data_IF_659389756619
#
_entry.id   IF_659389756619
#
_cell.length_a   1.000
_cell.length_b   1.000
_cell.length_c   1.000
_cell.angle_alpha   90.00
_cell.angle_beta   90.00
_cell.angle_gamma   90.00
#
_symmetry.space_group_name_H-M   'P 1'
#
loop_
_entity.id
_entity.type
_entity.pdbx_description
1 polymer ?
#
# COMPACT_ATOMS: atom_id res chain seq x y z
N UNK A 1 -1.10 36.18 -5.76
CA UNK A 1 -1.02 34.77 -5.67
C UNK A 1 -2.12 34.02 -5.23
N UNK A 2 -2.59 33.38 -6.08
CA UNK A 2 -4.66 33.17 -5.43
C UNK A 2 -4.05 31.85 -4.24
N UNK A 3 -3.71 31.86 -3.27
CA UNK A 3 -3.64 31.07 -2.10
C UNK A 3 -4.41 30.19 -2.08
N UNK A 4 -5.91 29.98 -2.31
CA UNK A 4 -7.02 29.42 -1.80
C UNK A 4 -6.96 28.18 -3.25
N UNK A 5 -6.66 28.66 -4.73
CA UNK A 5 -6.20 27.56 -5.49
C UNK A 5 -5.03 27.05 -5.52
N UNK A 6 -4.26 27.43 -4.74
CA UNK A 6 -2.95 26.74 -4.43
C UNK A 6 -3.16 25.41 -3.37
N UNK A 7 -3.58 25.70 -2.22
CA UNK A 7 -4.65 25.06 -1.15
C UNK A 7 -5.23 23.97 -2.06
N UNK A 8 -5.93 24.31 -2.37
CA UNK A 8 -7.22 23.34 -3.00
C UNK A 8 -6.16 22.30 -4.21
N UNK A 9 -6.02 22.43 -5.00
CA UNK A 9 -4.85 21.71 -5.78
C UNK A 9 -3.98 21.01 -4.95
N UNK A 10 -3.10 21.26 -3.37
CA UNK A 10 -2.81 20.56 -2.90
C UNK A 10 -3.56 19.23 -2.56
N UNK A 11 -4.94 19.94 -1.75
CA UNK A 11 -5.88 18.74 -1.05
C UNK A 11 -6.57 17.28 -2.74
N UNK A 12 -6.13 17.55 -3.91
CA UNK A 12 -6.17 17.06 -4.78
C UNK A 12 -5.21 16.13 -5.51
N UNK A 13 -4.54 16.96 -5.62
CA UNK A 13 -3.25 16.42 -5.69
C UNK A 13 -2.09 16.99 -5.31
N UNK A 14 -1.79 16.09 -3.83
CA UNK A 14 -0.61 15.82 -3.00
C UNK A 14 0.55 15.42 -3.47
N UNK A 15 0.77 14.88 -3.89
CA UNK A 15 1.80 14.52 -4.70
C UNK A 15 2.85 15.15 -5.51
N UNK A 16 2.57 16.23 -6.01
CA UNK A 16 3.21 17.17 -6.87
C UNK A 16 4.50 17.86 -6.05
N UNK A 17 5.32 17.72 -6.71
CA UNK A 17 6.98 18.88 -6.79
C UNK A 17 6.55 20.29 -6.65
N UNK A 18 7.20 21.30 -6.02
CA UNK A 18 6.89 22.62 -6.23
C UNK A 18 7.32 23.38 -7.25
N UNK A 19 8.14 22.84 -8.76
CA UNK A 19 7.82 22.92 -9.69
C UNK A 19 7.05 22.63 -10.05
N UNK A 20 5.90 21.42 -9.99
CA UNK A 20 5.05 20.78 -11.04
C UNK A 20 3.73 22.12 -10.56
N UNK A 21 3.57 22.48 -9.03
CA UNK A 21 3.06 23.62 -8.62
C UNK A 21 3.13 25.00 -9.30
N UNK A 22 4.44 25.32 -9.81
CA UNK A 22 4.77 26.40 -10.34
C UNK A 22 4.31 26.45 -12.04
N UNK A 23 4.48 25.46 -12.55
CA UNK A 23 3.94 24.94 -13.76
C UNK A 23 2.04 25.24 -13.79
N UNK A 24 2.03 24.82 -13.16
CA UNK A 24 0.36 24.68 -12.75
C UNK A 24 -0.33 26.43 -12.37
N UNK A 25 0.67 27.09 -11.91
CA UNK A 25 0.29 28.46 -11.90
C UNK A 25 0.54 28.98 -12.94
N UNK A 26 1.36 28.95 -13.74
CA UNK A 26 1.77 29.52 -14.73
C UNK A 26 0.89 29.35 -16.11
N UNK A 27 0.57 28.00 -16.13
CA UNK A 27 -0.21 27.82 -17.26
C UNK A 27 -1.63 28.04 -16.51
N UNK A 28 -2.85 27.57 -15.77
CA UNK A 28 -3.99 27.59 -15.91
C UNK A 28 -4.41 28.59 -15.05
N UNK A 29 -3.17 29.43 -14.47
CA UNK A 29 -3.62 31.15 -13.53
C UNK A 29 -2.92 31.89 -14.33
N UNK A 30 -2.02 31.99 -15.16
CA UNK A 30 -1.23 32.91 -15.97
C UNK A 30 -0.33 33.38 -14.71
N UNK A 31 0.15 32.98 -13.75
CA UNK A 31 0.47 33.53 -12.50
C UNK A 31 1.55 32.80 -12.30
N UNK A 32 3.01 33.55 -13.22
CA UNK A 32 4.48 32.93 -13.24
C UNK A 32 4.91 33.23 -11.26
N UNK A 33 5.30 31.97 -10.78
CA UNK A 33 6.01 32.06 -9.32
C UNK A 33 6.86 31.60 -8.78
N UNK A 34 7.93 32.01 -8.32
CA UNK A 34 8.83 31.23 -7.97
C UNK A 34 8.51 29.98 -7.09
N UNK A 35 9.17 29.16 -6.97
CA UNK A 35 8.90 27.46 -6.47
C UNK A 35 9.30 28.35 -4.76
N UNK A 36 10.11 29.49 -4.26
CA UNK A 36 10.19 30.01 -2.98
C UNK A 36 8.90 30.44 -2.31
N UNK A 37 8.52 31.65 -3.49
CA UNK A 37 7.08 31.99 -3.10
C UNK A 37 6.05 30.98 -2.85
N UNK A 38 6.12 29.67 -3.34
CA UNK A 38 5.12 28.42 -3.22
C UNK A 38 5.31 27.76 -2.23
N UNK A 39 6.64 27.70 -1.98
CA UNK A 39 7.17 27.00 -0.30
C UNK A 39 6.51 27.89 0.66
N UNK A 40 6.62 29.17 0.70
CA UNK A 40 6.37 30.07 2.05
C UNK A 40 5.13 30.45 1.76
N UNK A 41 4.29 30.23 1.27
CA UNK A 41 2.44 30.28 1.14
C UNK A 41 2.12 28.73 1.78
N UNK A 42 2.99 27.57 1.05
CA UNK A 42 2.64 26.60 1.77
C UNK A 42 2.60 26.11 3.56
N UNK A 43 3.94 26.68 3.66
CA UNK A 43 4.63 26.97 5.38
C UNK A 43 3.59 27.93 6.21
N UNK A 44 2.72 29.01 5.51
CA UNK A 44 1.72 29.72 6.00
C UNK A 44 0.56 29.26 5.93
N UNK A 45 0.38 28.61 5.23
CA UNK A 45 -1.07 27.87 5.17
C UNK A 45 -0.88 26.43 6.19
N UNK A 46 0.20 26.33 6.28
CA UNK A 46 0.29 24.62 7.78
C UNK A 46 0.21 23.46 6.79
N UNK A 47 0.72 23.97 5.18
CA UNK A 47 0.89 23.15 4.56
C UNK A 47 2.43 22.13 4.16
N UNK A 48 2.95 20.73 4.77
CA UNK A 48 3.84 19.90 4.91
C UNK A 48 4.14 18.88 3.98
N UNK A 49 5.41 18.59 4.11
CA UNK A 49 5.50 17.53 3.11
C UNK A 49 5.28 16.15 4.17
N UNK A 50 4.46 14.88 3.79
CA UNK A 50 4.27 13.96 4.45
C UNK A 50 4.38 12.67 3.27
N UNK A 51 5.07 11.78 4.64
CA UNK A 51 5.11 10.26 4.00
C UNK A 51 3.76 9.73 3.32
N UNK A 52 3.26 9.60 2.48
CA UNK A 52 2.35 8.71 1.49
C UNK A 52 1.77 7.63 2.30
N UNK A 53 0.52 7.56 2.60
CA UNK A 53 0.16 6.31 3.04
C UNK A 53 -1.24 5.65 2.14
N UNK A 54 -0.85 4.81 1.52
CA UNK A 54 -1.67 4.39 0.20
C UNK A 54 -2.64 3.25 1.43
N UNK A 55 -3.85 3.93 1.54
CA UNK A 55 -4.90 3.01 2.43
C UNK A 55 -5.95 2.22 1.23
N UNK A 56 -5.56 0.64 1.72
CA UNK A 56 -6.66 0.11 1.41
C UNK A 56 -8.10 0.49 1.26
N UNK A 57 -8.72 0.65 0.30
CA UNK A 57 -10.32 1.43 0.15
C UNK A 57 -11.48 0.26 1.07
N UNK A 58 -10.81 -1.16 1.13
CA UNK A 58 -11.69 -1.94 1.97
C UNK A 58 -11.73 -1.82 3.35
N UNK A 59 -11.05 -1.72 3.99
CA UNK A 59 -10.52 -1.98 5.27
C UNK A 59 -11.89 -1.32 6.10
N UNK A 60 -12.54 -2.37 7.04
CA UNK A 60 -13.76 -2.25 7.77
C UNK A 60 -13.42 -2.37 9.43
N UNK A 61 -13.33 -1.29 10.12
CA UNK A 61 -13.10 -1.69 11.46
C UNK A 61 -13.40 -2.38 12.03
N UNK A 62 -15.04 -2.84 11.78
CA UNK A 62 -15.90 -3.78 12.86
C UNK A 62 -15.43 -5.35 12.41
N UNK A 63 -14.84 -5.67 10.67
CA UNK A 63 -14.36 -6.62 10.60
C UNK A 63 -13.42 -6.98 11.16
N UNK A 64 -12.40 -6.20 11.35
CA UNK A 64 -10.87 -5.97 12.07
C UNK A 64 -11.13 -6.47 13.82
N UNK A 65 -11.83 -5.89 13.63
CA UNK A 65 -12.36 -6.03 15.52
C UNK A 65 -12.87 -7.70 15.34
N UNK A 66 -13.92 -8.17 15.21
CA UNK A 66 -14.03 -9.19 15.05
C UNK A 66 -13.23 -10.68 14.53
N UNK A 67 -12.46 -10.33 13.61
CA UNK A 67 -10.94 -11.32 13.30
C UNK A 67 -10.26 -11.28 14.39
N UNK A 68 -9.85 -9.77 15.11
CA UNK A 68 -8.71 -9.99 16.21
C UNK A 68 -9.74 -11.11 17.59
N UNK A 69 -10.72 -10.55 17.71
CA UNK A 69 -11.46 -11.07 18.89
C UNK A 69 -11.23 -12.56 18.43
N UNK A 70 -11.64 -13.13 17.43
CA UNK A 70 -11.73 -14.63 16.56
C UNK A 70 -10.28 -15.44 17.21
N UNK A 71 -9.39 -14.62 16.37
CA UNK A 71 -7.70 -15.17 16.42
C UNK A 71 -7.44 -15.06 17.56
N UNK A 72 -7.91 -14.42 18.70
CA UNK A 72 -7.16 -14.34 20.20
C UNK A 72 -7.71 -15.78 20.91
N UNK A 73 -8.65 -16.22 20.54
CA UNK A 73 -9.16 -17.55 21.02
C UNK A 73 -7.73 -18.96 21.14
N UNK A 74 -7.53 -18.92 20.21
CA UNK A 74 -6.07 -19.81 19.75
C UNK A 74 -4.69 -19.11 20.04
N UNK A 75 -3.76 -20.10 20.51
CA UNK A 75 -2.56 -19.83 21.04
C UNK A 75 -1.66 -19.20 19.72
N UNK A 76 -0.89 -18.37 19.77
CA UNK A 76 0.13 -18.05 18.92
C UNK A 76 0.72 -19.00 18.35
N UNK A 77 1.37 -20.03 18.39
CA UNK A 77 1.96 -21.16 18.05
C UNK A 77 1.27 -22.12 17.28
N UNK A 78 -0.09 -21.87 17.10
CA UNK A 78 -1.06 -22.62 16.41
C UNK A 78 -1.16 -21.83 15.24
N UNK A 79 -1.18 -20.76 14.87
CA UNK A 79 -1.40 -20.05 13.86
C UNK A 79 -0.19 -20.39 12.97
N UNK A 80 -0.56 -20.36 11.68
CA UNK A 80 0.31 -20.32 10.54
C UNK A 80 -0.17 -19.02 9.47
N UNK A 81 0.54 -18.08 9.42
CA UNK A 81 0.71 -16.77 8.81
C UNK A 81 0.90 -17.02 7.07
N UNK A 82 -0.38 -17.10 6.23
CA UNK A 82 -0.01 -17.49 4.38
C UNK A 82 -0.16 -15.87 4.40
N UNK A 83 0.49 -15.58 3.22
CA UNK A 83 0.77 -14.33 2.66
C UNK A 83 1.08 -14.05 0.99
N UNK A 84 0.79 -13.78 -0.03
CA UNK A 84 0.98 -14.00 -1.41
C UNK A 84 1.73 -12.43 -1.63
N UNK A 85 2.61 -11.88 -1.80
CA UNK A 85 4.20 -11.25 -1.65
C UNK A 85 3.87 -11.19 -3.74
N UNK A 86 3.94 -10.35 -4.62
CA UNK A 86 4.15 -10.20 -5.75
C UNK A 86 5.14 -8.98 -6.03
N UNK A 87 6.25 -9.69 -7.10
CA UNK A 87 7.22 -8.96 -7.31
C UNK A 87 7.27 -9.02 -8.43
N UNK A 88 6.81 -7.51 -8.95
CA UNK A 88 6.40 -6.92 -10.16
C UNK A 88 7.70 -6.16 -10.54
N UNK A 89 8.46 -6.06 -11.78
CA UNK A 89 9.45 -5.43 -11.98
C UNK A 89 9.43 -3.63 -12.25
N UNK A 90 8.70 -2.97 -11.59
CA UNK A 90 8.05 -1.96 -11.25
C UNK A 90 9.17 -1.27 -11.45
N UNK A 91 8.89 0.50 -12.61
CA UNK A 91 10.18 1.72 -12.71
C UNK A 91 9.39 2.23 -11.06
N UNK A 92 9.86 2.80 -10.19
CA UNK A 92 10.40 3.09 -9.64
C UNK A 92 9.01 4.16 -9.27
N UNK A 93 8.00 4.02 -8.15
CA UNK A 93 6.73 4.92 -8.27
C UNK A 93 7.66 5.85 -7.25
N UNK A 94 6.79 7.58 -6.87
CA UNK A 94 7.18 8.41 -5.63
C UNK A 94 7.02 8.08 -4.76
N UNK A 95 8.09 8.33 -3.77
CA UNK A 95 7.81 8.09 -1.97
C UNK A 95 7.00 8.64 -1.02
N UNK A 96 6.73 10.35 -1.51
CA UNK A 96 6.29 11.08 -0.91
C UNK A 96 5.12 12.18 -1.66
N UNK A 97 4.28 13.10 -0.77
CA UNK A 97 3.60 14.16 -1.37
C UNK A 97 2.97 14.68 0.24
N UNK A 98 2.45 15.86 -0.38
CA UNK A 98 2.31 17.09 0.44
C UNK A 98 0.36 17.26 0.88
N UNK A 99 0.21 17.35 1.76
CA UNK A 99 -1.48 17.02 2.08
C UNK A 99 -1.43 18.41 3.57
N UNK A 100 -2.94 19.12 4.18
CA UNK A 100 -2.58 19.49 5.14
C UNK A 100 -2.37 18.50 6.45
N UNK A 101 -1.97 19.17 7.69
CA UNK A 101 -2.13 19.19 8.71
C UNK A 101 -3.25 17.92 9.40
N UNK A 102 -3.21 16.81 9.76
CA UNK A 102 -3.90 16.16 9.96
C UNK A 102 -4.54 15.08 9.19
N UNK A 103 -3.98 15.45 7.77
CA UNK A 103 -4.90 14.78 6.47
C UNK A 103 -3.64 13.71 5.53
N UNK A 104 -4.20 12.73 4.61
CA UNK A 104 -2.91 12.04 4.00
C UNK A 104 -3.06 12.58 2.80
N UNK A 105 -2.24 12.23 2.30
CA UNK A 105 -1.61 12.24 0.50
C UNK A 105 -2.22 11.32 -0.51
N UNK A 106 -2.68 11.55 -1.40
CA UNK A 106 -3.05 10.58 -2.68
C UNK A 106 -2.74 10.76 -4.16
N UNK A 107 -2.23 9.62 -4.65
CA UNK A 107 -1.56 10.19 -6.61
C UNK A 107 -2.09 8.63 -7.22
N UNK A 108 -2.51 9.29 -7.74
CA UNK A 108 -2.70 8.38 -9.30
C UNK A 108 -2.05 7.75 -10.51
N UNK A 109 -1.05 6.80 -10.86
CA UNK A 109 0.13 6.58 -11.74
C UNK A 109 -0.75 5.74 -12.82
N UNK A 110 -0.03 5.41 -13.59
CA UNK A 110 -0.43 4.26 -14.81
C UNK A 110 0.93 2.61 -14.99
N UNK A 111 0.15 1.96 -15.08
CA UNK A 111 0.90 0.93 -14.91
C UNK A 111 1.50 -0.35 -15.88
N UNK A 112 2.81 -0.02 -16.13
CA UNK A 112 3.30 -0.84 -16.52
C UNK A 112 3.79 -2.18 -16.26
N UNK A 113 3.26 -3.03 -16.81
CA UNK A 113 3.75 -3.94 -16.53
C UNK A 113 4.89 -5.21 -17.12
N UNK A 114 6.02 -5.43 -16.38
CA UNK A 114 6.95 -6.56 -17.26
C UNK A 114 6.24 -8.04 -16.57
N UNK A 115 7.77 -8.64 -16.79
CA UNK A 115 6.80 -10.33 -16.23
C UNK A 115 7.32 -10.09 -14.70
N UNK A 116 5.55 -10.74 -14.35
CA UNK A 116 5.48 -10.82 -13.04
C UNK A 116 5.62 -12.09 -12.11
N UNK A 117 6.42 -11.98 -11.02
CA UNK A 117 6.35 -13.43 -10.33
C UNK A 117 5.83 -13.03 -9.10
N UNK A 118 4.89 -14.23 -8.59
CA UNK A 118 3.90 -14.18 -7.59
C UNK A 118 4.51 -15.09 -6.26
N UNK A 119 4.91 -14.61 -5.05
CA UNK A 119 5.51 -15.34 -4.11
C UNK A 119 4.57 -15.91 -3.09
N UNK A 120 4.18 -17.16 -2.62
CA UNK A 120 3.18 -17.50 -1.88
C UNK A 120 4.48 -18.20 -0.57
N UNK A 121 3.82 -17.79 0.06
CA UNK A 121 4.95 -17.78 1.54
C UNK A 121 3.41 -18.41 2.92
N UNK A 122 3.84 -19.52 3.88
CA UNK A 122 3.56 -19.60 5.13
C UNK A 122 4.85 -19.37 5.92
N UNK A 123 3.90 -19.10 7.29
CA UNK A 123 4.98 -18.97 8.15
C UNK A 123 4.67 -19.24 9.90
N UNK A 124 5.35 -20.47 10.73
CA UNK A 124 4.29 -20.38 11.64
C UNK A 124 5.47 -19.63 13.05
N UNK A 125 4.96 -19.49 14.23
CA UNK A 125 5.80 -18.20 14.82
C UNK A 125 7.02 -19.03 15.42
N UNK A 126 6.85 -20.29 15.70
CA UNK A 126 8.08 -21.25 15.96
C UNK A 126 9.08 -21.65 15.29
N UNK A 127 8.72 -21.76 13.87
CA UNK A 127 9.54 -22.58 12.62
C UNK A 127 9.87 -21.65 11.68
N UNK A 128 9.44 -20.51 11.80
CA UNK A 128 9.73 -19.40 10.55
C UNK A 128 8.98 -19.79 9.50
N UNK A 129 9.40 -19.47 8.55
CA UNK A 129 9.02 -20.22 7.08
C UNK A 129 8.76 -21.29 6.52
N UNK A 130 7.21 -21.79 7.10
CA UNK A 130 7.27 -23.64 6.80
C UNK A 130 7.38 -24.19 5.22
N UNK A 131 6.44 -23.22 4.14
CA UNK A 131 6.38 -23.22 3.00
C UNK A 131 6.61 -21.92 2.16
N UNK A 132 7.41 -22.49 0.87
CA UNK A 132 7.17 -21.11 -0.11
C UNK A 132 7.12 -21.64 -1.70
N UNK A 133 6.13 -21.26 -2.48
CA UNK A 133 6.31 -21.15 -3.69
C UNK A 133 6.11 -20.26 -4.91
N UNK A 134 6.99 -20.24 -5.64
CA UNK A 134 7.25 -18.87 -6.85
C UNK A 134 6.26 -19.66 -7.64
N UNK A 135 5.48 -18.64 -8.27
CA UNK A 135 4.76 -18.64 -9.55
C UNK A 135 4.90 -17.88 -10.83
N UNK A 136 5.27 -17.84 -11.54
CA UNK A 136 5.26 -16.84 -12.76
C UNK A 136 3.78 -16.23 -13.29
N UNK A 137 3.58 -14.89 -13.21
CA UNK A 137 2.40 -14.12 -13.00
C UNK A 137 1.67 -14.09 -12.00
N UNK A 138 0.44 -14.51 -12.23
CA UNK A 138 -0.73 -14.29 -10.70
C UNK A 138 -0.89 -15.63 -10.32
N UNK A 139 -1.39 -15.15 -9.21
CA UNK A 139 -2.33 -16.35 -8.39
C UNK A 139 -3.16 -16.00 -8.89
N UNK A 140 -4.16 -17.65 -8.53
CA UNK A 140 -5.61 -17.51 -8.79
C UNK A 140 -6.05 -18.33 -7.59
N UNK A 141 -7.43 -18.89 -7.43
CA UNK A 141 -7.74 -19.89 -6.73
C UNK A 141 -7.19 -21.10 -6.87
N UNK A 142 -6.77 -22.04 -7.95
CA UNK A 142 -6.38 -23.36 -7.84
C UNK A 142 -5.07 -23.17 -7.75
N UNK A 143 -4.72 -22.48 -7.80
CA UNK A 143 -2.50 -21.94 -7.43
C UNK A 143 -2.65 -22.15 -6.17
N UNK A 144 -3.37 -21.47 -5.61
CA UNK A 144 -3.08 -21.27 -4.21
C UNK A 144 -3.61 -22.87 -3.41
N UNK A 145 -4.88 -23.18 -3.80
CA UNK A 145 -5.36 -24.32 -3.18
C UNK A 145 -4.27 -25.35 -3.44
N UNK A 146 -3.71 -25.47 -4.84
CA UNK A 146 -2.16 -26.20 -4.58
C UNK A 146 -1.24 -26.26 -3.72
N UNK A 147 -0.95 -24.82 -3.52
CA UNK A 147 0.25 -24.47 -2.67
C UNK A 147 -0.26 -25.21 -1.42
N UNK A 148 -1.57 -24.98 -0.97
CA UNK A 148 -2.29 -25.18 0.28
C UNK A 148 -1.77 -26.64 0.77
N UNK A 149 -2.07 -28.05 -0.46
CA UNK A 149 -2.40 -29.47 -0.53
C UNK A 149 -0.68 -29.43 -0.41
N UNK A 150 -0.02 -29.14 -1.42
CA UNK A 150 1.23 -29.67 -1.88
C UNK A 150 2.29 -29.46 -1.30
N UNK A 151 2.39 -28.40 -0.81
CA UNK A 151 3.97 -27.35 -0.14
C UNK A 151 3.32 -26.98 0.96
N UNK A 152 2.29 -26.94 2.04
CA UNK A 152 1.94 -26.71 3.45
C UNK A 152 1.60 -27.52 3.97
N UNK A 153 0.83 -28.63 3.41
CA UNK A 153 -0.13 -29.34 4.32
C UNK A 153 0.49 -30.84 4.09
N UNK A 154 1.50 -30.97 2.82
CA UNK A 154 2.30 -32.12 2.45
C UNK A 154 3.42 -32.62 3.75
N UNK A 155 4.23 -31.61 4.49
CA UNK A 155 5.14 -31.85 5.16
C UNK A 155 4.09 -33.05 6.54
N UNK A 156 5.01 -33.53 7.57
CA UNK A 156 5.08 -33.79 8.36
C UNK A 156 4.39 -32.91 9.64
N UNK A 157 4.17 -32.22 9.40
CA UNK A 157 3.48 -31.06 10.18
C UNK A 157 2.08 -31.16 10.31
N UNK A 158 1.51 -32.16 11.41
CA UNK A 158 0.43 -31.90 12.64
C UNK A 158 0.14 -30.70 12.95
N UNK A 159 -0.43 -29.39 11.85
CA UNK A 159 -0.86 -28.54 12.40
C UNK A 159 -2.11 -28.43 11.88
N UNK A 160 -2.67 -28.20 12.90
CA UNK A 160 -4.56 -27.61 12.64
C UNK A 160 -4.35 -26.62 11.65
N UNK A 161 -4.38 -26.41 10.47
CA UNK A 161 -4.48 -25.27 9.84
C UNK A 161 -5.82 -25.13 9.75
N UNK A 162 -6.53 -24.46 10.23
CA UNK A 162 -8.03 -23.95 10.20
C UNK A 162 -7.74 -22.70 9.33
N UNK A 163 -7.87 -22.82 8.11
CA UNK A 163 -8.08 -22.03 7.09
C UNK A 163 -9.34 -21.29 7.04
N UNK A 164 -9.27 -20.19 8.08
CA UNK A 164 -10.17 -18.86 7.64
C UNK A 164 -10.10 -18.53 6.32
N UNK A 165 -10.72 -19.27 5.26
CA UNK A 165 -11.34 -18.67 3.93
C UNK A 165 -12.90 -17.91 4.51
N UNK A 166 -12.40 -16.14 4.35
CA UNK A 166 -13.88 -15.93 3.94
C UNK A 166 -13.97 -14.94 3.08
#
# INVERSE_FOLDING_TARGET
>A
MDIDYLIRISEYQPGKFLDEYQELLACLRHCPVHITTIHYAFCRAGINVKRIQRMAMERDPVLEGHFIARIAEYPAHYLVAVDEMSKDDRTYARLGGRAPIGQRAEMYQPFVRKQRYTVIGAMALDEGMIAARVLEGSSDHQTFYDFLENDLMRGDTFISVMLILS
#
